data_IF_156165476659
#
_entry.id   IF_156165476659
#
_cell.length_a   1.000
_cell.length_b   1.000
_cell.length_c   1.000
_cell.angle_alpha   90.00
_cell.angle_beta   90.00
_cell.angle_gamma   90.00
#
_symmetry.space_group_name_H-M   'P 1'
#
loop_
_entity.id
_entity.type
_entity.pdbx_description
1 polymer ?
#
# COMPACT_ATOMS: atom_id res chain seq x y z
N UNK A 1 14.50 -5.21 -6.22
CA UNK A 1 15.52 -5.87 -6.26
C UNK A 1 15.51 -6.89 -5.41
N UNK A 2 15.92 -8.38 -6.33
CA UNK A 2 15.57 -9.74 -5.33
C UNK A 2 16.85 -10.21 -5.55
N UNK A 3 17.27 -10.35 -4.03
CA UNK A 3 18.53 -11.58 -4.18
C UNK A 3 18.37 -12.95 -3.33
N UNK A 4 18.84 -14.27 -4.03
CA UNK A 4 18.79 -15.08 -3.53
C UNK A 4 19.95 -15.76 -3.06
N UNK A 5 19.85 -16.44 -1.63
CA UNK A 5 21.33 -17.05 -1.05
C UNK A 5 21.89 -17.67 0.46
N UNK A 6 22.79 -18.15 0.35
CA UNK A 6 22.80 -19.40 1.62
C UNK A 6 23.36 -17.93 2.83
N UNK A 7 23.07 -18.68 3.91
CA UNK A 7 23.63 -17.23 5.08
C UNK A 7 23.57 -18.53 6.37
N UNK A 8 24.87 -18.64 6.68
CA UNK A 8 24.83 -19.88 7.92
C UNK A 8 24.26 -20.85 8.21
N UNK A 9 23.88 -21.77 6.57
CA UNK A 9 23.46 -22.98 6.79
C UNK A 9 21.97 -22.82 6.26
N UNK A 10 21.80 -21.79 5.85
CA UNK A 10 20.09 -21.36 5.90
C UNK A 10 20.06 -20.67 4.59
N UNK A 11 18.73 -20.91 3.81
CA UNK A 11 18.70 -20.69 2.57
C UNK A 11 17.76 -19.01 2.34
N UNK A 12 18.09 -17.92 2.43
CA UNK A 12 17.68 -16.80 2.17
C UNK A 12 17.00 -16.03 1.00
N UNK A 13 16.40 -15.34 1.23
CA UNK A 13 15.79 -14.37 0.44
C UNK A 13 15.58 -12.81 0.70
N UNK A 14 16.13 -12.11 0.17
CA UNK A 14 16.47 -10.81 0.37
C UNK A 14 16.01 -9.76 -0.83
N UNK A 15 14.35 -8.93 -0.52
CA UNK A 15 14.30 -8.21 -0.82
C UNK A 15 14.04 -6.80 -0.97
N UNK A 16 14.85 -5.61 -1.80
CA UNK A 16 15.02 -4.14 -1.91
C UNK A 16 13.52 -3.98 -2.37
N UNK A 17 12.99 -2.83 -1.64
CA UNK A 17 12.03 -2.42 -2.22
C UNK A 17 12.87 -0.92 -2.41
N UNK A 18 11.92 -0.56 -4.07
CA UNK A 18 12.60 0.75 -4.55
C UNK A 18 11.46 1.72 -3.78
N UNK A 19 11.97 2.81 -4.24
CA UNK A 19 10.76 4.23 -3.90
C UNK A 19 9.45 3.89 -4.46
N UNK A 20 9.32 3.07 -5.19
CA UNK A 20 8.14 2.50 -6.34
C UNK A 20 7.24 2.07 -5.72
N UNK A 21 7.87 0.99 -4.96
CA UNK A 21 7.20 -0.09 -4.04
C UNK A 21 7.19 0.68 -2.94
N UNK A 22 5.93 0.71 -2.52
CA UNK A 22 4.82 1.44 -1.48
C UNK A 22 5.40 0.54 -0.25
N UNK A 23 6.07 -0.53 0.30
CA UNK A 23 5.67 -1.30 1.00
C UNK A 23 6.58 -0.33 2.50
N UNK A 24 5.87 -0.69 3.75
CA UNK A 24 6.36 0.16 4.60
C UNK A 24 7.65 -0.48 5.15
N UNK A 25 8.22 -1.00 4.20
CA UNK A 25 9.53 -1.26 4.83
C UNK A 25 10.44 -1.21 3.59
N UNK A 26 11.49 -0.40 4.15
CA UNK A 26 12.74 -0.20 3.32
C UNK A 26 13.31 -1.67 2.69
N UNK A 27 13.22 -2.94 2.94
CA UNK A 27 14.23 -4.12 3.29
C UNK A 27 13.10 -5.50 3.71
N UNK A 28 13.03 -6.21 3.33
CA UNK A 28 12.32 -7.42 3.89
C UNK A 28 13.31 -8.71 3.57
N UNK A 29 13.47 -9.50 4.04
CA UNK A 29 14.00 -10.82 4.05
C UNK A 29 13.18 -11.87 4.58
N UNK A 30 13.65 -13.71 3.97
CA UNK A 30 13.05 -14.33 4.08
C UNK A 30 13.92 -15.20 4.18
N UNK A 31 14.12 -16.29 5.96
CA UNK A 31 14.98 -17.10 5.84
C UNK A 31 14.11 -18.22 5.65
N UNK A 32 14.37 -18.96 5.00
CA UNK A 32 13.73 -20.85 4.56
C UNK A 32 14.38 -21.53 5.69
N UNK A 33 13.66 -22.46 6.78
CA UNK A 33 13.71 -23.49 8.01
C UNK A 33 12.84 -23.77 8.26
N UNK A 34 13.18 -24.96 9.35
CA UNK A 34 11.56 -25.83 9.72
C UNK A 34 11.98 -25.19 11.24
N UNK A 35 10.64 -24.63 11.50
CA UNK A 35 10.37 -23.83 13.13
C UNK A 35 9.69 -24.48 13.68
N UNK A 36 10.92 -24.83 15.07
CA UNK A 36 9.93 -25.82 16.38
C UNK A 36 9.07 -23.66 17.13
N UNK A 37 8.05 -24.45 17.59
CA UNK A 37 7.05 -23.75 18.75
C UNK A 37 7.99 -23.15 19.62
N UNK A 38 8.73 -23.60 20.15
CA UNK A 38 9.80 -23.16 20.83
C UNK A 38 10.26 -21.59 20.23
N UNK A 39 11.22 -21.81 19.24
CA UNK A 39 11.75 -20.91 18.71
C UNK A 39 10.70 -19.80 18.32
N UNK A 40 9.63 -20.16 17.40
CA UNK A 40 8.94 -19.33 17.39
C UNK A 40 8.33 -18.41 18.58
N UNK A 41 8.33 -18.67 19.42
CA UNK A 41 7.85 -18.19 20.77
C UNK A 41 8.71 -17.33 21.30
N UNK A 42 10.77 -17.64 21.43
CA UNK A 42 11.78 -16.84 21.57
C UNK A 42 11.78 -15.65 20.73
N UNK A 43 11.59 -15.84 19.14
CA UNK A 43 11.49 -14.54 18.48
C UNK A 43 10.32 -13.83 18.26
N UNK A 44 9.03 -14.44 18.98
CA UNK A 44 8.09 -13.48 18.80
C UNK A 44 8.47 -12.61 20.47
N UNK A 45 9.51 -12.98 21.22
CA UNK A 45 9.59 -12.00 22.24
C UNK A 45 10.59 -11.34 21.79
N UNK A 46 11.82 -11.33 21.06
CA UNK A 46 12.46 -10.84 20.73
C UNK A 46 12.08 -9.81 19.69
N UNK A 47 10.81 -10.20 18.86
CA UNK A 47 10.08 -9.08 17.92
C UNK A 47 9.42 -7.75 19.31
N UNK A 48 8.73 -8.23 20.20
CA UNK A 48 8.15 -7.94 20.89
C UNK A 48 9.28 -6.80 21.69
N UNK A 49 10.51 -7.10 21.75
CA UNK A 49 11.54 -6.54 22.57
C UNK A 49 11.67 -5.97 21.89
N UNK A 50 11.21 -4.84 20.86
CA UNK A 50 11.29 -4.30 19.82
C UNK A 50 12.95 -3.74 19.34
N UNK A 51 13.79 -4.38 18.67
CA UNK A 51 15.16 -4.37 19.11
C UNK A 51 15.23 -3.84 17.20
N UNK A 52 16.13 -3.01 17.18
CA UNK A 52 17.09 -2.92 16.25
C UNK A 52 16.30 -2.94 15.05
N UNK A 53 15.43 -2.03 14.60
CA UNK A 53 14.68 -1.81 13.37
C UNK A 53 13.76 -2.63 12.75
N UNK A 54 13.60 -3.84 13.26
CA UNK A 54 12.74 -4.99 12.68
C UNK A 54 11.32 -4.33 13.17
N UNK A 55 10.88 -4.35 12.41
CA UNK A 55 9.14 -4.05 12.06
C UNK A 55 8.23 -4.79 12.39
N UNK A 56 8.24 -5.82 11.63
CA UNK A 56 7.49 -6.94 11.90
C UNK A 56 8.60 -8.50 11.75
N UNK A 57 8.09 -9.17 12.63
CA UNK A 57 8.57 -10.80 12.21
C UNK A 57 7.00 -11.31 11.81
N UNK A 58 6.73 -12.16 11.18
CA UNK A 58 5.82 -13.36 10.62
C UNK A 58 6.62 -14.34 10.34
N UNK A 59 5.59 -15.41 10.37
CA UNK A 59 6.00 -17.09 10.36
C UNK A 59 5.26 -17.68 9.04
N UNK A 60 6.12 -18.43 8.31
CA UNK A 60 5.12 -19.07 7.25
C UNK A 60 5.40 -20.48 7.57
N UNK A 61 4.75 -21.02 6.35
CA UNK A 61 4.77 -22.70 6.32
C UNK A 61 6.20 -22.97 6.36
N UNK A 62 7.12 -22.14 5.66
CA UNK A 62 8.48 -22.57 5.38
C UNK A 62 9.59 -21.56 5.84
N UNK A 63 9.19 -21.05 6.75
CA UNK A 63 10.47 -20.17 7.59
C UNK A 63 9.91 -18.92 8.02
N UNK A 64 10.75 -18.14 8.25
CA UNK A 64 10.47 -16.46 9.06
C UNK A 64 10.58 -15.64 7.66
N UNK A 65 9.50 -14.56 7.64
CA UNK A 65 10.12 -13.25 7.02
C UNK A 65 10.20 -12.33 8.25
N UNK A 66 10.62 -11.46 7.66
CA UNK A 66 11.53 -10.40 8.58
C UNK A 66 11.28 -9.07 7.63
N UNK A 67 10.56 -8.33 8.30
CA UNK A 67 10.35 -6.63 7.45
C UNK A 67 11.30 -5.76 8.66
N UNK A 68 12.25 -5.07 7.92
CA UNK A 68 13.08 -4.17 8.34
C UNK A 68 12.45 -2.75 7.94
N UNK A 69 12.56 -1.76 9.10
CA UNK A 69 12.09 -0.46 8.90
C UNK A 69 13.16 0.51 8.86
N UNK A 70 13.23 1.30 7.53
CA UNK A 70 13.47 2.34 7.47
C UNK A 70 13.25 3.35 5.95
N UNK A 71 13.46 4.69 6.08
CA UNK A 71 12.77 5.52 4.82
C UNK A 71 13.93 5.22 3.83
N UNK A 72 14.99 4.71 3.72
CA UNK A 72 16.08 4.31 2.99
C UNK A 72 16.71 3.06 3.17
N UNK A 73 17.29 2.07 2.44
CA UNK A 73 17.90 1.26 2.36
C UNK A 73 19.05 1.54 3.27
N UNK A 74 19.66 2.57 3.27
CA UNK A 74 20.91 2.85 3.61
C UNK A 74 20.14 2.67 5.28
N UNK A 75 18.90 3.38 5.65
CA UNK A 75 18.85 3.17 7.31
C UNK A 75 18.28 2.33 7.25
N UNK A 76 17.86 1.25 6.61
CA UNK A 76 17.37 -0.08 6.98
C UNK A 76 18.22 -0.84 7.74
N UNK A 77 19.91 -1.02 6.79
CA UNK A 77 20.63 -2.05 6.50
C UNK A 77 21.22 -1.78 7.80
N UNK A 78 21.98 -0.06 8.76
CA UNK A 78 22.25 -0.16 10.02
C UNK A 78 21.68 -1.03 11.18
N UNK A 79 20.27 -1.66 10.97
CA UNK A 79 20.09 -2.62 12.40
C UNK A 79 19.78 -3.79 11.90
N UNK A 80 19.86 -4.25 10.13
CA UNK A 80 20.18 -5.40 9.77
C UNK A 80 20.95 -6.61 10.36
N UNK A 81 22.62 -6.18 10.23
CA UNK A 81 23.25 -7.62 10.35
C UNK A 81 23.23 -7.60 11.90
N UNK A 82 23.31 -6.89 13.37
CA UNK A 82 22.85 -6.91 14.48
C UNK A 82 21.61 -7.93 14.62
N UNK A 83 20.71 -7.98 14.24
CA UNK A 83 18.96 -7.88 13.96
C UNK A 83 19.45 -9.61 13.71
N UNK A 84 20.20 -9.86 12.46
CA UNK A 84 20.16 -10.95 11.83
C UNK A 84 21.17 -11.95 12.63
N UNK A 85 21.78 -11.25 13.37
CA UNK A 85 23.14 -12.28 14.30
C UNK A 85 22.14 -12.86 15.31
N UNK A 86 21.56 -12.15 16.06
CA UNK A 86 20.41 -12.47 17.31
C UNK A 86 19.16 -13.47 16.53
N UNK A 87 19.02 -13.11 15.63
CA UNK A 87 17.89 -14.30 14.98
C UNK A 87 18.61 -15.47 14.91
N UNK A 88 18.98 -15.32 14.08
CA UNK A 88 20.02 -16.97 14.34
C UNK A 88 21.30 -17.88 15.05
N UNK A 89 21.19 -16.59 16.33
CA UNK A 89 21.73 -17.19 17.41
C UNK A 89 20.16 -18.06 17.93
N UNK A 90 19.34 -17.30 18.11
CA UNK A 90 18.09 -17.65 18.69
C UNK A 90 17.73 -19.39 17.78
N UNK A 91 17.91 -19.20 16.08
CA UNK A 91 17.73 -20.37 15.33
C UNK A 91 18.50 -21.75 15.68
N UNK A 92 20.13 -20.96 16.18
CA UNK A 92 21.00 -22.54 16.21
C UNK A 92 20.70 -22.74 17.64
N UNK A 93 20.34 -21.77 18.92
CA UNK A 93 19.95 -22.16 20.23
C UNK A 93 18.87 -23.24 20.44
N UNK A 94 17.72 -23.11 19.01
CA UNK A 94 16.59 -24.13 19.11
C UNK A 94 17.42 -25.62 18.33
N UNK A 95 18.46 -25.43 17.59
CA UNK A 95 18.77 -26.62 17.01
C UNK A 95 17.68 -26.28 15.80
N UNK A 96 17.14 -25.34 15.03
CA UNK A 96 16.37 -25.38 13.86
C UNK A 96 17.26 -26.07 12.97
N UNK A 97 16.22 -26.85 11.89
CA UNK A 97 16.95 -27.15 11.02
C UNK A 97 16.87 -26.37 9.46
N UNK A 98 18.17 -26.43 8.87
CA UNK A 98 18.10 -25.22 8.01
C UNK A 98 18.27 -25.89 6.39
N UNK A 99 19.26 -25.21 5.41
CA UNK A 99 19.46 -26.12 4.64
C UNK A 99 19.24 -27.74 4.01
N UNK A 100 19.68 -28.55 4.81
CA UNK A 100 19.54 -29.74 4.97
C UNK A 100 18.52 -31.08 4.45
N UNK A 101 17.51 -29.98 5.07
CA UNK A 101 16.09 -30.07 5.53
C UNK A 101 15.26 -29.19 4.62
N UNK A 102 13.70 -30.01 4.86
CA UNK A 102 12.30 -29.35 4.27
C UNK A 102 11.96 -28.35 5.02
N UNK A 103 12.18 -27.35 4.45
CA UNK A 103 11.43 -26.20 5.52
C UNK A 103 10.18 -26.28 6.04
N UNK A 104 9.20 -27.19 5.50
CA UNK A 104 7.75 -27.49 5.73
C UNK A 104 7.49 -28.85 6.80
N UNK A 105 8.24 -29.63 6.36
CA UNK A 105 8.50 -30.95 6.55
C UNK A 105 9.02 -31.02 7.87
N UNK A 106 10.71 -30.60 7.93
CA UNK A 106 11.15 -30.84 8.44
C UNK A 106 12.52 -32.40 8.10
N UNK A 107 12.02 -33.11 7.16
CA UNK A 107 12.20 -33.98 6.71
C UNK A 107 13.63 -34.13 5.68
N UNK A 108 14.64 -34.54 6.27
CA UNK A 108 15.82 -34.42 5.48
C UNK A 108 15.66 -34.69 3.74
N UNK A 109 16.24 -33.23 2.82
CA UNK A 109 16.24 -32.99 1.78
C UNK A 109 17.41 -33.84 1.23
N UNK A 110 17.23 -34.91 -0.09
CA UNK A 110 18.32 -35.57 -0.67
C UNK A 110 18.22 -34.80 -2.18
N UNK A 111 19.39 -34.46 -2.93
CA UNK A 111 19.45 -34.19 -4.59
C UNK A 111 18.46 -34.55 -5.00
N UNK A 112 18.17 -36.16 -4.96
CA UNK A 112 16.80 -36.41 -6.21
C UNK A 112 15.22 -35.85 -5.71
N UNK A 113 14.97 -35.65 -4.50
CA UNK A 113 13.79 -35.75 -3.94
C UNK A 113 13.79 -34.40 -3.67
N UNK A 114 14.32 -33.31 -3.74
CA UNK A 114 14.38 -31.89 -3.25
C UNK A 114 13.97 -30.89 -4.52
N UNK A 115 13.33 -30.25 -4.76
CA UNK A 115 12.99 -29.18 -5.84
C UNK A 115 12.61 -27.81 -5.74
N UNK A 116 13.25 -27.15 -6.20
CA UNK A 116 13.20 -25.56 -6.18
C UNK A 116 12.32 -24.92 -6.43
N UNK A 117 11.26 -24.37 -6.16
CA UNK A 117 10.20 -23.42 -6.55
C UNK A 117 10.06 -22.30 -6.24
N UNK A 118 9.71 -21.12 -6.84
CA UNK A 118 9.70 -19.82 -6.37
C UNK A 118 8.08 -19.56 -6.08
N UNK A 119 7.87 -18.48 -5.28
CA UNK A 119 6.73 -18.59 -4.08
C UNK A 119 6.44 -17.43 -4.00
N UNK A 120 5.92 -16.27 -4.30
CA UNK A 120 5.87 -14.66 -3.88
C UNK A 120 6.95 -14.16 -4.01
N UNK A 121 7.60 -14.37 -5.03
CA UNK A 121 9.24 -13.63 -5.63
C UNK A 121 10.40 -14.01 -4.35
N UNK A 122 9.81 -15.52 -3.43
CA UNK A 122 10.99 -15.95 -2.59
C UNK A 122 11.11 -17.51 -3.84
N UNK A 123 12.88 -17.76 -3.48
CA UNK A 123 13.11 -18.99 -4.18
C UNK A 123 13.40 -19.96 -2.74
N UNK A 124 12.31 -21.16 -3.07
CA UNK A 124 12.94 -21.60 -1.71
C UNK A 124 13.12 -23.28 -2.29
N UNK A 125 13.69 -24.02 -1.42
CA UNK A 125 14.00 -25.48 -1.95
C UNK A 125 12.80 -26.47 -0.92
N UNK A 126 12.23 -27.53 -1.36
CA UNK A 126 11.00 -28.05 -0.64
C UNK A 126 11.23 -29.92 -0.62
N UNK A 127 11.11 -30.43 -0.14
CA UNK A 127 11.11 -31.78 -0.95
C UNK A 127 9.78 -31.92 -1.95
N UNK A 128 9.79 -32.82 -3.02
CA UNK A 128 8.75 -32.74 -3.80
C UNK A 128 7.22 -32.66 -3.62
N UNK A 129 7.20 -33.34 -2.42
CA UNK A 129 5.70 -33.96 -2.09
C UNK A 129 5.33 -32.47 -1.12
N UNK A 130 6.28 -31.47 -0.44
CA UNK A 130 6.12 -30.35 0.16
C UNK A 130 5.53 -29.40 -1.31
N UNK A 131 6.77 -29.35 -2.37
CA UNK A 131 6.62 -28.64 -3.18
C UNK A 131 5.20 -28.63 -4.23
N UNK A 132 4.93 -30.20 -4.23
CA UNK A 132 3.72 -30.33 -4.57
C UNK A 132 2.20 -29.54 -4.32
N UNK A 133 2.23 -29.37 -2.93
CA UNK A 133 0.92 -29.08 -1.97
C UNK A 133 1.39 -27.68 -2.11
N UNK A 134 2.56 -26.88 -2.01
CA UNK A 134 2.53 -25.71 -2.24
C UNK A 134 2.11 -24.80 -3.92
N UNK A 135 2.45 -25.97 -4.59
CA UNK A 135 1.95 -25.50 -6.51
C UNK A 135 0.69 -25.47 -6.22
N UNK A 136 0.01 -26.55 -6.01
CA UNK A 136 -1.38 -26.78 -5.54
C UNK A 136 -2.30 -25.73 -4.90
N UNK A 137 -1.70 -25.35 -3.47
CA UNK A 137 -2.18 -23.98 -3.07
C UNK A 137 -2.62 -23.12 -3.84
N UNK A 138 -0.86 -22.54 -4.30
CA UNK A 138 -1.16 -21.57 -5.16
C UNK A 138 -2.01 -21.57 -6.56
N UNK A 139 -1.80 -22.52 -7.38
CA UNK A 139 -2.85 -23.15 -7.89
C UNK A 139 -4.34 -22.99 -7.78
N UNK A 140 -4.82 -23.27 -6.59
CA UNK A 140 -6.10 -22.99 -6.85
C UNK A 140 -6.07 -21.88 -5.51
N UNK A 141 -5.46 -20.76 -5.35
CA UNK A 141 -5.78 -19.33 -5.38
C UNK A 141 -6.17 -18.68 -6.18
N UNK A 142 -5.04 -19.16 -7.31
CA UNK A 142 -5.29 -18.12 -8.41
C UNK A 142 -6.71 -18.94 -9.32
N UNK A 143 -7.15 -20.06 -9.40
CA UNK A 143 -8.28 -20.62 -9.94
C UNK A 143 -9.95 -19.71 -9.23
N UNK A 144 -9.20 -19.56 -7.85
CA UNK A 144 -10.38 -19.16 -6.91
C UNK A 144 -10.43 -17.19 -7.58
N UNK A 145 -9.16 -16.90 -7.26
CA UNK A 145 -9.18 -15.30 -8.10
C UNK A 145 -10.06 -15.65 -9.38
N UNK A 146 -9.87 -15.72 -10.45
CA UNK A 146 -9.99 -16.15 -11.58
C UNK A 146 -11.62 -16.15 -11.81
N UNK A 147 -11.91 -17.65 -10.83
CA UNK A 147 -13.86 -17.54 -11.25
C UNK A 147 -14.57 -16.59 -9.81
N UNK A 148 -13.85 -15.67 -9.48
CA UNK A 148 -14.24 -14.48 -8.51
C UNK A 148 -15.09 -13.60 -9.79
N UNK A 149 -16.27 -13.29 -9.79
CA UNK A 149 -17.22 -12.56 -10.36
C UNK A 149 -16.84 -11.18 -10.37
N UNK A 150 -16.41 -10.47 -11.77
CA UNK A 150 -16.10 -9.24 -11.77
C UNK A 150 -17.31 -8.20 -12.38
N UNK A 151 -17.53 -7.93 -11.02
CA UNK A 151 -19.53 -7.40 -11.08
C UNK A 151 -18.96 -5.75 -11.38
N UNK A 152 -18.17 -5.06 -12.21
CA UNK A 152 -17.96 -3.66 -12.67
C UNK A 152 -19.14 -3.07 -12.35
N UNK A 153 -20.42 -3.19 -12.95
CA UNK A 153 -21.77 -2.33 -13.05
C UNK A 153 -22.03 -1.86 -10.72
N UNK A 154 -21.45 -3.00 -10.28
CA UNK A 154 -22.55 -2.96 -9.02
C UNK A 154 -21.28 -1.78 -8.12
N UNK A 155 -19.48 -2.46 -8.97
CA UNK A 155 -18.75 -1.80 -7.99
C UNK A 155 -18.69 -0.39 -8.08
N UNK A 156 -18.66 0.20 -9.67
CA UNK A 156 -18.50 1.47 -9.91
C UNK A 156 -19.62 2.31 -9.02
N UNK A 157 -20.77 1.97 -8.35
CA UNK A 157 -21.76 2.34 -7.41
C UNK A 157 -20.92 3.04 -5.89
N UNK A 158 -19.69 1.82 -5.92
CA UNK A 158 -19.08 1.92 -4.82
C UNK A 158 -17.49 2.79 -4.77
N UNK A 159 -17.20 3.32 -5.83
CA UNK A 159 -16.51 3.82 -6.25
C UNK A 159 -16.67 5.54 -6.68
N UNK A 160 -17.83 5.35 -6.53
CA UNK A 160 -18.85 6.96 -6.72
C UNK A 160 -19.28 7.22 -5.78
N UNK A 161 -20.06 6.06 -4.50
CA UNK A 161 -20.18 6.54 -3.33
C UNK A 161 -18.79 7.22 -2.73
N UNK A 162 -17.13 6.53 -2.41
CA UNK A 162 -16.53 6.79 -1.80
C UNK A 162 -15.67 8.36 -2.59
N UNK A 163 -15.79 8.71 -3.91
CA UNK A 163 -15.70 9.88 -4.58
C UNK A 163 -16.71 11.08 -3.60
N UNK A 164 -17.84 10.68 -3.53
CA UNK A 164 -19.18 11.29 -3.02
C UNK A 164 -18.72 11.64 -1.48
N UNK A 165 -18.26 11.23 -0.99
CA UNK A 165 -18.27 11.33 0.64
C UNK A 165 -16.56 11.45 0.78
N UNK A 166 -15.65 11.58 -0.29
CA UNK A 166 -14.32 12.53 -0.43
C UNK A 166 -14.72 13.76 -0.63
N UNK A 167 -15.66 14.23 -1.43
CA UNK A 167 -15.71 15.74 -1.67
C UNK A 167 -16.48 16.47 -0.65
N UNK A 168 -17.83 15.40 0.26
CA UNK A 168 -18.03 16.14 1.15
C UNK A 168 -17.27 16.53 2.29
N UNK A 169 -16.32 16.05 2.69
CA UNK A 169 -14.86 15.36 3.82
C UNK A 169 -14.09 17.27 3.11
N UNK A 170 -14.27 17.22 2.02
CA UNK A 170 -13.78 18.75 1.64
C UNK A 170 -13.97 19.89 1.41
N UNK A 171 -15.87 19.67 1.30
CA UNK A 171 -16.54 20.76 1.98
C UNK A 171 -16.88 20.79 3.21
N UNK A 172 -16.36 20.26 3.95
CA UNK A 172 -15.99 20.70 5.87
C UNK A 172 -15.29 20.55 5.96
N UNK A 173 -13.94 20.53 6.00
CA UNK A 173 -12.87 20.85 6.21
C UNK A 173 -12.39 22.52 5.80
N UNK A 174 -13.07 22.80 4.25
CA UNK A 174 -13.21 24.21 3.53
C UNK A 174 -13.44 24.81 4.56
N UNK A 175 -14.67 25.05 4.78
CA UNK A 175 -15.42 25.92 5.64
C UNK A 175 -15.43 25.87 7.31
N UNK A 176 -14.12 24.50 8.02
CA UNK A 176 -13.27 24.61 9.01
C UNK A 176 -11.56 25.58 8.53
N UNK A 177 -11.17 25.85 8.24
CA UNK A 177 -10.29 26.86 7.29
C UNK A 177 -9.51 25.76 7.59
N UNK A 178 -9.32 23.95 7.23
CA UNK A 178 -8.35 23.08 7.43
C UNK A 178 -8.06 22.98 5.89
N UNK A 179 -6.48 22.31 6.18
CA UNK A 179 -6.28 21.74 4.59
C UNK A 179 -6.89 20.73 3.97
N UNK A 180 -7.85 20.79 2.84
CA UNK A 180 -8.53 19.74 2.57
C UNK A 180 -7.73 18.48 1.78
N UNK A 181 -6.60 18.85 1.88
CA UNK A 181 -5.90 18.30 0.58
C UNK A 181 -5.72 16.47 0.97
N UNK A 182 -5.79 15.80 2.15
CA UNK A 182 -5.86 14.38 2.53
C UNK A 182 -7.42 14.09 2.06
N UNK A 183 -8.64 14.59 1.79
CA UNK A 183 -9.94 14.05 1.49
C UNK A 183 -9.67 13.37 0.03
N UNK A 184 -8.87 13.34 -1.07
CA UNK A 184 -8.73 12.60 -2.28
C UNK A 184 -8.57 11.33 -1.65
N UNK A 185 -7.39 11.42 -0.77
CA UNK A 185 -6.89 10.46 -0.45
C UNK A 185 -8.29 9.47 0.19
N UNK A 186 -8.63 9.65 1.01
CA UNK A 186 -10.18 9.01 1.28
C UNK A 186 -10.76 8.41 0.35
N UNK A 187 -11.50 9.39 -0.21
CA UNK A 187 -12.53 9.42 -1.54
C UNK A 187 -11.67 8.20 -1.93
N UNK A 188 -10.64 7.89 -2.72
CA UNK A 188 -9.86 6.92 -3.39
C UNK A 188 -10.27 5.71 -2.63
N UNK A 189 -9.18 5.63 -0.96
CA UNK A 189 -9.25 4.21 -0.23
C UNK A 189 -10.53 4.04 -0.11
N UNK A 190 -11.92 4.84 0.12
CA UNK A 190 -13.09 4.10 0.57
C UNK A 190 -13.93 3.88 -0.55
N UNK A 191 -13.53 4.33 -1.87
CA UNK A 191 -14.17 4.08 -2.76
C UNK A 191 -13.51 2.57 -3.29
N UNK A 192 -12.27 2.39 -3.23
CA UNK A 192 -11.76 1.09 -3.42
C UNK A 192 -12.18 0.14 -2.94
N UNK A 193 -12.16 0.18 -1.33
CA UNK A 193 -13.29 -0.97 -0.60
C UNK A 193 -14.41 -0.81 -0.84
N UNK A 194 -15.34 -0.05 -1.04
CA UNK A 194 -16.57 -0.03 -1.38
C UNK A 194 -17.38 -0.87 -3.03
N UNK A 195 -15.99 -0.90 -4.01
CA UNK A 195 -15.94 -1.40 -5.14
C UNK A 195 -15.65 -2.88 -4.90
N UNK A 196 -14.66 -2.85 -3.89
CA UNK A 196 -14.48 -4.64 -3.83
C UNK A 196 -15.80 -5.08 -3.01
N UNK A 197 -16.51 -4.44 -2.20
CA UNK A 197 -17.17 -4.88 -1.36
C UNK A 197 -19.03 -5.37 -2.04
N UNK A 198 -18.54 -4.67 -3.15
CA UNK A 198 -19.80 -4.39 -4.07
C UNK A 198 -19.66 -5.44 -5.62
N UNK A 199 -18.64 -6.23 -5.04
CA UNK A 199 -18.62 -7.18 -6.46
C UNK A 199 -17.65 -7.43 -7.35
N UNK A 200 -16.74 -6.26 -7.24
CA UNK A 200 -15.88 -5.52 -8.60
C UNK A 200 -15.00 -6.15 -7.99
N UNK A 201 -14.35 -6.46 -8.67
CA UNK A 201 -12.73 -7.63 -8.71
C UNK A 201 -11.42 -6.30 -8.34
N UNK A 202 -10.78 -6.38 -7.35
CA UNK A 202 -9.31 -5.69 -7.63
C UNK A 202 -8.52 -5.77 -8.45
N UNK A 203 -8.59 -4.77 -9.68
CA UNK A 203 -7.75 -4.46 -11.23
C UNK A 203 -7.89 -3.18 -11.12
N UNK A 204 -7.37 -3.38 -12.53
CA UNK A 204 -7.14 -1.56 -13.27
C UNK A 204 -8.45 -0.94 -13.41
N UNK A 205 -9.27 -1.62 -13.61
CA UNK A 205 -10.42 -0.93 -13.65
C UNK A 205 -11.23 -0.57 -12.74
N UNK A 206 -10.84 -1.29 -11.33
CA UNK A 206 -11.49 -0.34 -9.98
C UNK A 206 -10.01 1.31 -10.00
N UNK A 207 -9.45 0.88 -10.05
CA UNK A 207 -8.28 2.18 -10.14
C UNK A 207 -8.77 3.46 -10.91
N UNK A 208 -9.14 3.29 -12.00
CA UNK A 208 -9.32 4.18 -13.17
C UNK A 208 -10.74 4.62 -12.50
N UNK A 209 -11.54 3.36 -12.37
CA UNK A 209 -12.99 4.50 -11.62
C UNK A 209 -12.72 5.01 -10.45
N UNK A 210 -12.39 4.60 -9.51
CA UNK A 210 -12.34 5.27 -7.95
C UNK A 210 -10.90 6.65 -8.31
N UNK A 211 -10.08 6.83 -9.12
CA UNK A 211 -9.31 7.78 -9.20
C UNK A 211 -10.13 8.57 -10.04
N UNK A 212 -11.09 8.55 -11.09
CA UNK A 212 -11.54 9.51 -12.39
C UNK A 212 -12.71 9.99 -11.57
N UNK A 213 -13.57 9.26 -10.61
CA UNK A 213 -14.81 10.04 -10.18
C UNK A 213 -14.30 10.92 -9.05
N UNK A 214 -13.10 10.42 -8.39
CA UNK A 214 -12.70 11.20 -6.90
C UNK A 214 -12.06 12.13 -7.90
N UNK A 215 -11.37 12.58 -8.86
CA UNK A 215 -10.88 14.10 -9.28
C UNK A 215 -11.81 14.77 -9.64
N UNK A 216 -13.06 14.19 -10.39
CA UNK A 216 -14.11 15.16 -11.08
C UNK A 216 -14.67 15.39 -9.84
N UNK A 217 -15.68 14.68 -8.52
CA UNK A 217 -16.39 15.12 -7.37
C UNK A 217 -15.01 15.90 -6.88
N UNK A 218 -13.61 15.97 -6.64
CA UNK A 218 -12.86 16.74 -6.27
C UNK A 218 -13.13 18.09 -6.77
N UNK A 219 -12.72 18.28 -7.73
CA UNK A 219 -12.45 19.03 -8.63
C UNK A 219 -13.64 20.00 -8.28
N UNK A 220 -14.95 19.52 -8.79
CA UNK A 220 -16.28 20.04 -8.46
C UNK A 220 -16.45 20.67 -7.12
N UNK A 221 -16.05 20.13 -6.25
CA UNK A 221 -16.31 20.91 -5.05
C UNK A 221 -15.59 21.97 -4.69
N UNK A 222 -13.93 21.86 -5.04
CA UNK A 222 -13.01 22.85 -4.88
C UNK A 222 -13.90 24.33 -6.16
N UNK A 223 -14.28 23.92 -7.17
CA UNK A 223 -14.80 25.16 -8.10
C UNK A 223 -15.77 25.69 -7.07
N UNK A 224 -17.11 24.66 -6.55
CA UNK A 224 -18.35 25.21 -5.98
C UNK A 224 -18.01 25.68 -4.99
N UNK A 225 -17.11 25.57 -4.05
CA UNK A 225 -16.97 26.00 -3.16
C UNK A 225 -16.09 27.10 -3.25
N UNK A 226 -15.40 28.07 -3.99
CA UNK A 226 -14.56 28.92 -4.45
C UNK A 226 -15.91 29.67 -5.18
N UNK A 227 -16.62 29.39 -6.27
CA UNK A 227 -17.72 30.34 -6.66
C UNK A 227 -18.52 31.08 -5.90
N UNK A 228 -18.85 30.16 -4.45
CA UNK A 228 -19.61 30.22 -3.23
C UNK A 228 -19.07 31.42 -2.30
N UNK A 229 -17.38 31.16 -2.39
CA UNK A 229 -16.52 32.56 -1.37
C UNK A 229 -16.66 33.84 -2.54
N UNK A 230 -16.38 33.47 -3.83
CA UNK A 230 -16.52 34.67 -4.11
C UNK A 230 -17.94 35.63 -4.30
N UNK A 231 -19.11 34.37 -4.31
CA UNK A 231 -20.49 35.36 -3.75
C UNK A 231 -20.39 36.16 -3.35
N UNK A 232 -19.71 35.55 -1.67
CA UNK A 232 -19.88 35.77 -0.10
C UNK A 232 -19.06 37.45 -0.32
N UNK A 233 -17.74 37.49 -1.06
CA UNK A 233 -17.17 38.83 -1.31
C UNK A 233 -17.27 39.49 -2.07
N UNK A 234 -18.33 39.22 -3.19
CA UNK A 234 -19.04 40.14 -3.74
C UNK A 234 -19.96 41.07 -3.24
N UNK A 235 -20.97 40.19 -2.13
CA UNK A 235 -21.60 40.46 -1.39
C UNK A 235 -21.32 41.62 -0.17
N UNK A 236 -20.19 41.31 0.54
CA UNK A 236 -19.21 41.81 1.29
C UNK A 236 -18.87 43.30 0.71
N UNK A 237 -18.36 43.15 -0.10
CA UNK A 237 -17.55 44.77 -1.05
C UNK A 237 -19.00 45.27 -2.33
N UNK A 238 -19.82 44.96 -1.57
CA UNK A 238 -21.10 46.14 -2.28
C UNK A 238 -21.17 45.53 -3.87
N UNK A 239 -20.64 44.30 -4.59
CA UNK A 239 -20.59 44.21 -6.12
C UNK A 239 -22.52 43.82 -6.55
N UNK A 240 -22.56 44.10 -7.60
CA UNK A 240 -23.26 43.64 -8.03
C UNK A 240 -23.69 42.32 -8.52
N UNK A 241 -22.45 41.71 -8.97
CA UNK A 241 -21.85 40.35 -9.71
C UNK A 241 -22.57 39.42 -8.66
N UNK A 242 -23.00 38.22 -9.08
CA UNK A 242 -23.46 37.22 -8.22
C UNK A 242 -23.05 35.67 -8.29
N UNK A 243 -22.67 34.59 -8.13
CA UNK A 243 -22.72 33.32 -8.57
C UNK A 243 -21.32 33.50 -9.25
N UNK A 244 -21.19 33.05 -10.52
CA UNK A 244 -20.37 32.38 -12.00
C UNK A 244 -20.22 34.05 -12.27
N UNK A 245 -20.78 34.99 -11.95
CA UNK A 245 -20.31 36.08 -12.75
C UNK A 245 -19.55 37.13 -11.53
N UNK A 246 -19.38 36.67 -10.02
CA UNK A 246 -18.27 37.35 -9.58
C UNK A 246 -16.95 36.62 -9.31
N UNK A 247 -17.35 35.34 -9.63
CA UNK A 247 -16.22 34.11 -9.62
C UNK A 247 -15.44 34.42 -10.79
N UNK A 248 -16.10 35.02 -11.87
CA UNK A 248 -15.46 35.56 -13.05
C UNK A 248 -14.66 37.08 -12.99
N UNK A 249 -15.29 37.61 -12.22
CA UNK A 249 -14.81 38.83 -11.63
C UNK A 249 -13.11 38.84 -10.42
N UNK A 250 -14.04 37.51 -9.75
CA UNK A 250 -12.35 37.59 -8.62
C UNK A 250 -11.21 37.16 -9.30
N UNK A 251 -11.32 35.58 -10.15
CA UNK A 251 -10.49 35.66 -11.28
C UNK A 251 -9.66 36.65 -12.02
N UNK A 252 -10.52 37.19 -12.35
CA UNK A 252 -9.27 38.55 -13.04
C UNK A 252 -9.06 39.80 -12.37
N UNK A 253 -9.29 39.46 -11.33
CA UNK A 253 -9.19 40.95 -10.28
C UNK A 253 -7.82 40.72 -9.83
N UNK A 254 -6.94 41.38 -10.09
CA UNK A 254 -5.56 41.37 -8.65
C UNK A 254 -5.97 41.61 -7.28
N UNK A 255 -6.99 41.62 -7.08
CA UNK A 255 -7.35 41.93 -5.31
C UNK A 255 -6.77 41.04 -4.57
N UNK A 256 -6.42 41.07 -3.58
CA UNK A 256 -5.84 40.24 -2.63
C UNK A 256 -7.16 40.22 -1.44
N UNK A 257 -7.15 38.82 -1.39
CA UNK A 257 -7.98 38.33 -0.65
C UNK A 257 -7.29 37.40 0.60
N UNK A 258 -8.30 37.54 2.10
CA UNK A 258 -7.29 37.27 2.81
C UNK A 258 -6.10 37.57 3.57
N UNK A 259 -5.88 36.75 4.51
CA UNK A 259 -4.08 37.66 5.57
C UNK A 259 -3.17 36.97 5.02
N UNK A 260 -3.42 36.43 4.06
CA UNK A 260 -1.95 35.80 2.73
C UNK A 260 -1.06 36.58 2.16
N UNK A 261 -2.06 37.54 1.91
CA UNK A 261 -1.87 38.55 0.45
C UNK A 261 -1.07 37.77 -0.59
N UNK A 262 -2.18 36.89 -0.91
CA UNK A 262 -2.46 35.93 -2.16
C UNK A 262 -3.73 36.84 -2.78
N UNK A 263 -3.89 36.64 -3.92
CA UNK A 263 -4.88 36.61 -5.50
C UNK A 263 -5.98 35.92 -5.28
N UNK A 264 -7.42 35.50 -5.40
CA UNK A 264 -8.38 35.00 -5.50
C UNK A 264 -7.54 33.93 -6.09
N UNK A 265 -7.28 34.63 -7.79
CA UNK A 265 -6.92 33.28 -8.77
C UNK A 265 -6.11 32.35 -8.27
N UNK A 266 -5.22 32.84 -7.55
CA UNK A 266 -3.83 32.57 -6.55
C UNK A 266 -4.30 31.33 -6.23
N UNK A 267 -5.15 30.95 -4.88
CA UNK A 267 -5.53 30.52 -3.61
C UNK A 267 -6.61 29.81 -4.81
N UNK A 268 -7.37 29.58 -5.64
CA UNK A 268 -8.23 28.86 -6.60
C UNK A 268 -6.96 27.68 -7.35
N UNK A 269 -6.20 28.19 -7.59
CA UNK A 269 -5.15 27.57 -8.23
C UNK A 269 -4.20 26.47 -7.88
N UNK A 270 -3.90 27.24 -6.51
CA UNK A 270 -3.08 25.84 -5.43
C UNK A 270 -4.02 25.23 -5.18
N UNK A 271 -5.63 25.35 -4.80
CA UNK A 271 -6.28 24.55 -4.43
C UNK A 271 -6.57 23.15 -5.44
N UNK A 272 -7.16 23.95 -6.44
CA UNK A 272 -7.11 22.74 -7.62
C UNK A 272 -5.74 21.88 -7.99
N UNK A 273 -4.41 22.48 -8.15
CA UNK A 273 -3.38 21.33 -8.34
C UNK A 273 -3.22 20.65 -7.18
N UNK A 274 -3.52 21.13 -5.73
CA UNK A 274 -3.11 20.57 -4.65
C UNK A 274 -4.19 19.23 -4.48
N UNK A 275 -5.09 19.61 -4.42
CA UNK A 275 -6.10 18.25 -4.48
C UNK A 275 -6.35 17.44 -5.98
N UNK A 276 -5.87 17.45 -7.46
CA UNK A 276 -5.20 16.90 -8.22
C UNK A 276 -4.09 16.00 -7.86
N UNK A 277 -2.74 16.66 -6.70
CA UNK A 277 -1.76 16.27 -6.39
C UNK A 277 -1.94 14.61 -5.01
N UNK A 278 -2.73 15.21 -4.67
CA UNK A 278 -3.44 14.46 -3.71
C UNK A 278 -3.88 13.60 -4.06
N UNK A 279 -4.77 13.39 -4.99
CA UNK A 279 -6.14 12.56 -5.65
C UNK A 279 -5.06 11.50 -6.44
N UNK A 280 -3.74 11.70 -7.32
CA UNK A 280 -2.86 11.22 -7.46
C UNK A 280 -2.08 10.01 -6.92
N UNK A 281 -1.90 10.98 -5.57
CA UNK A 281 -1.21 9.88 -4.54
C UNK A 281 -2.43 9.13 -3.84
N UNK A 282 -3.38 9.65 -3.75
CA UNK A 282 -4.22 8.55 -3.26
C UNK A 282 -4.61 7.17 -4.39
N UNK A 283 -4.35 7.44 -5.28
CA UNK A 283 -4.78 6.72 -7.00
C UNK A 283 -3.63 5.60 -6.70
N UNK A 284 -2.11 6.16 -6.55
CA UNK A 284 -0.71 5.32 -6.38
C UNK A 284 -0.85 4.20 -4.85
N UNK A 285 -1.55 4.73 -3.85
CA UNK A 285 -2.09 3.92 -2.50
C UNK A 285 -2.35 2.99 -2.99
N UNK A 286 -3.79 3.22 -3.91
CA UNK A 286 -4.83 2.26 -3.73
C UNK A 286 -4.45 1.25 -5.26
N UNK A 287 -3.62 1.72 -6.14
CA UNK A 287 -2.89 0.75 -6.75
C UNK A 287 -1.81 -0.33 -6.53
N UNK A 288 -1.33 0.41 -5.09
CA UNK A 288 0.00 -0.51 -4.77
C UNK A 288 -0.77 -2.07 -3.97
N UNK A 289 -1.71 -1.76 -2.99
CA UNK A 289 -2.61 -2.97 -3.08
C UNK A 289 -2.99 -4.05 -3.88
N UNK A 290 -3.18 -3.81 -5.01
CA UNK A 290 -3.60 -4.34 -6.35
C UNK A 290 -2.29 -5.04 -6.94
N UNK A 291 -1.55 -4.38 -7.14
CA UNK A 291 -0.02 -4.51 -7.74
C UNK A 291 0.40 -5.30 -6.90
N UNK A 292 0.52 -5.45 -5.46
CA UNK A 292 0.93 -6.43 -4.46
C UNK A 292 0.10 -8.15 -4.76
N UNK A 293 -1.03 -7.89 -4.65
CA UNK A 293 -1.98 -9.22 -4.99
C UNK A 293 -1.48 -9.54 -6.19
N UNK A 294 -1.74 -8.60 -7.39
CA UNK A 294 -1.58 -9.08 -8.82
C UNK A 294 0.02 -9.63 -8.94
N UNK A 295 1.02 -9.19 -8.19
CA UNK A 295 2.30 -10.08 -8.05
C UNK A 295 2.35 -11.07 -7.50
N UNK A 296 1.36 -11.29 -6.12
CA UNK A 296 1.55 -12.85 -5.63
C UNK A 296 0.87 -13.79 -6.58
N UNK A 297 -0.41 -13.39 -7.10
CA UNK A 297 -1.37 -14.21 -8.00
C UNK A 297 -0.14 -14.50 -9.27
N UNK A 298 0.89 -13.50 -9.95
CA UNK A 298 1.29 -14.58 -10.71
C UNK A 298 2.62 -15.07 -10.54
N UNK A 299 2.89 -15.54 -9.21
CA UNK A 299 4.20 -16.20 -8.74
C UNK A 299 5.68 -15.32 -9.31
N UNK A 300 5.76 -14.10 -9.28
CA UNK A 300 7.26 -13.27 -9.52
C UNK A 300 6.99 -12.70 -8.66
#
# INVERSE_FOLDING_TARGET
MHYYGMMQGYETNLMCNSLADSAPYGFQMHISCYLTDEAKQELKSFEASKPMKIFKLDFTAYGIWIGFNGMTTGSALKGFEPALEQILAILNKHSVKGIDYCPMCGEPLSADQSQKISVYAHTITLDKECAGKVEEYVAKEKANYEATPNNIKKGIWGALIGALVGSVITVILFFLNLISAWSPIVGILLGAFLYKKFGGKANGAMIVMCFGFTLIFQLLAVFLLHVSAANGLAITNGLTERGLAAFNYYMKSSAIVGEGKQTFSGIFTYNMVLSTVFSVIGCVLASIDIFRKAKAERGF
#
